data_IF_119884092041
#
_entry.id   IF_119884092041
#
_cell.length_a   1.000
_cell.length_b   1.000
_cell.length_c   1.000
_cell.angle_alpha   90.00
_cell.angle_beta   90.00
_cell.angle_gamma   90.00
#
_symmetry.space_group_name_H-M   'P 1'
#
loop_
_entity.id
_entity.type
_entity.pdbx_description
1 polymer ?
#
# COMPACT_ATOMS: atom_id res chain seq x y z
N UNK A 1 -15.40 13.02 -7.62
CA UNK A 1 -14.40 12.12 -7.13
C UNK A 1 -14.72 11.26 -8.21
N UNK A 2 -13.59 10.55 -8.21
CA UNK A 2 -13.49 9.40 -9.63
C UNK A 2 -13.53 8.13 -9.23
N UNK A 3 -14.62 7.12 -9.38
CA UNK A 3 -15.13 5.88 -9.79
C UNK A 3 -14.31 4.89 -9.74
N UNK A 4 -12.78 5.31 -10.31
CA UNK A 4 -12.08 4.73 -11.20
C UNK A 4 -10.99 4.33 -10.04
N UNK A 5 -10.87 4.35 -8.85
CA UNK A 5 -10.08 3.79 -8.13
C UNK A 5 -10.36 3.26 -6.64
N UNK A 6 -9.60 2.28 -6.74
CA UNK A 6 -9.89 1.10 -5.46
C UNK A 6 -9.03 1.18 -4.82
N UNK A 7 -9.14 0.83 -3.08
CA UNK A 7 -7.81 0.55 -2.37
C UNK A 7 -7.78 -0.69 -2.20
N UNK A 8 -7.17 -1.47 -2.34
CA UNK A 8 -6.42 -2.94 -1.79
C UNK A 8 -5.80 -3.17 -0.49
N UNK A 9 -5.65 -3.91 0.43
CA UNK A 9 -5.03 -3.88 1.39
C UNK A 9 -4.76 -5.98 0.98
N UNK A 10 -3.26 -5.79 1.08
CA UNK A 10 -2.58 -6.78 0.87
C UNK A 10 -2.37 -7.38 2.33
N UNK A 11 -2.65 -8.48 2.49
CA UNK A 11 -2.58 -9.35 3.71
C UNK A 11 -3.10 -10.83 3.39
N UNK A 12 -3.18 -11.57 4.78
CA UNK A 12 -3.88 -12.82 4.99
C UNK A 12 -3.74 -13.13 6.31
N UNK A 13 -4.32 -14.27 6.25
CA UNK A 13 -5.17 -15.23 7.53
C UNK A 13 -4.23 -14.85 8.71
N UNK A 14 -3.17 -15.10 8.39
CA UNK A 14 -2.34 -14.93 9.70
C UNK A 14 -1.75 -13.74 10.47
N UNK A 15 -2.34 -12.64 9.59
CA UNK A 15 -2.87 -10.61 10.08
C UNK A 15 -4.32 -10.74 10.70
N UNK A 16 -4.99 -11.86 10.92
CA UNK A 16 -5.81 -10.95 11.03
C UNK A 16 -6.56 -10.28 12.47
N UNK A 17 -5.12 -10.74 13.72
CA UNK A 17 -5.18 -10.03 14.43
C UNK A 17 -5.11 -8.47 14.51
N UNK A 18 -4.63 -8.15 13.33
CA UNK A 18 -3.51 -6.41 12.89
C UNK A 18 -4.96 -5.72 12.13
N UNK A 19 -5.81 -6.29 11.42
CA UNK A 19 -6.80 -5.95 10.60
C UNK A 19 -7.63 -4.46 12.05
N UNK A 20 -8.10 -5.19 12.71
CA UNK A 20 -8.78 -3.97 13.65
C UNK A 20 -8.37 -2.63 14.05
N UNK A 21 -7.32 -3.22 14.18
CA UNK A 21 -5.90 -1.98 14.67
C UNK A 21 -5.65 -0.90 13.16
N UNK A 22 -5.70 -1.56 12.33
CA UNK A 22 -5.39 -1.12 10.94
C UNK A 22 -6.46 -0.07 10.34
N UNK A 23 -7.83 -1.12 10.46
CA UNK A 23 -8.96 0.22 9.95
C UNK A 23 -9.24 1.11 10.58
N UNK A 24 -8.98 0.50 12.23
CA UNK A 24 -9.55 1.69 13.06
C UNK A 24 -8.69 2.66 12.77
N UNK A 25 -7.38 3.00 12.63
CA UNK A 25 -6.20 4.00 12.31
C UNK A 25 -7.24 4.67 10.89
N UNK A 26 -6.86 3.68 10.21
CA UNK A 26 -7.73 3.97 8.15
C UNK A 26 -8.67 4.83 8.39
N UNK A 27 -9.71 4.30 8.64
CA UNK A 27 -10.81 5.16 8.44
C UNK A 27 -11.33 6.15 9.47
N UNK A 28 -9.88 6.33 10.36
CA UNK A 28 -10.23 7.21 11.59
C UNK A 28 -9.30 8.50 10.33
N UNK A 29 -8.22 8.36 9.81
CA UNK A 29 -7.14 9.10 9.64
C UNK A 29 -7.32 9.56 7.65
N UNK A 30 -8.02 8.53 7.70
CA UNK A 30 -8.99 8.62 5.87
C UNK A 30 -10.80 8.49 5.86
N UNK A 31 -11.18 9.65 5.38
CA UNK A 31 -12.49 9.75 4.60
C UNK A 31 -12.35 9.26 3.17
N UNK A 32 -11.67 7.81 2.90
CA UNK A 32 -11.72 7.02 1.96
C UNK A 32 -12.77 7.19 1.15
N UNK A 33 -13.01 7.59 -0.30
CA UNK A 33 -13.91 8.13 -0.81
C UNK A 33 -13.82 6.40 -1.99
N UNK A 34 -13.23 5.43 -1.67
CA UNK A 34 -13.12 4.71 -2.72
C UNK A 34 -13.38 3.33 -2.26
N UNK A 35 -13.90 2.74 -2.63
CA UNK A 35 -14.18 0.96 -1.95
C UNK A 35 -12.78 0.45 -1.89
N UNK A 36 -12.87 -0.13 -0.50
CA UNK A 36 -11.81 -0.67 0.58
C UNK A 36 -12.01 -2.41 -0.18
N UNK A 37 -10.98 -2.88 -0.48
CA UNK A 37 -11.00 -4.60 -0.35
C UNK A 37 -9.58 -5.03 0.69
N UNK A 38 -9.85 -6.58 0.81
CA UNK A 38 -9.09 -6.89 1.57
C UNK A 38 -8.33 -7.97 0.93
N UNK A 39 -7.40 -8.68 0.81
CA UNK A 39 -6.70 -10.29 0.39
C UNK A 39 -6.47 -11.10 1.82
N UNK A 40 -7.47 -12.08 1.67
CA UNK A 40 -7.29 -12.84 2.92
C UNK A 40 -7.14 -14.71 1.99
N UNK A 41 -6.66 -15.76 2.71
CA UNK A 41 -6.67 -16.91 2.42
C UNK A 41 -8.52 -17.50 2.63
N UNK A 42 -8.74 -17.32 3.65
CA UNK A 42 -9.96 -18.10 3.76
C UNK A 42 -11.40 -17.13 5.48
N UNK A 43 -10.66 -15.99 5.78
CA UNK A 43 -10.96 -15.28 6.84
C UNK A 43 -11.66 -14.16 6.12
N UNK A 44 -12.82 -13.92 7.14
CA UNK A 44 -13.69 -12.81 6.44
C UNK A 44 -13.12 -11.72 7.26
N UNK A 45 -12.96 -10.29 6.69
CA UNK A 45 -13.07 -9.21 7.39
C UNK A 45 -13.97 -8.62 7.42
N UNK A 46 -14.88 -8.33 8.99
CA UNK A 46 -15.66 -7.97 9.59
C UNK A 46 -16.19 -6.60 9.39
N UNK A 47 -15.36 -6.00 8.94
CA UNK A 47 -15.12 -4.28 8.84
C UNK A 47 -16.30 -3.76 7.96
N UNK A 48 -17.22 -2.91 8.22
CA UNK A 48 -18.14 -2.49 7.45
C UNK A 48 -17.34 -1.49 6.07
N UNK A 49 -18.04 -1.54 5.16
CA UNK A 49 -17.54 -0.92 3.90
C UNK A 49 -15.94 -1.70 3.13
N UNK A 50 -15.54 -2.72 3.79
CA UNK A 50 -14.30 -3.74 3.85
C UNK A 50 -14.80 -4.85 2.94
N UNK A 51 -14.34 -4.95 1.20
CA UNK A 51 -14.51 -6.47 1.16
C UNK A 51 -13.23 -7.16 0.93
N UNK A 52 -13.99 -8.40 1.61
CA UNK A 52 -13.17 -9.60 2.00
C UNK A 52 -12.82 -10.27 0.00
N UNK A 53 -11.45 -10.06 -0.34
CA UNK A 53 -11.37 -11.14 -1.52
C UNK A 53 -10.60 -12.20 -1.40
N UNK A 54 -11.12 -13.22 -1.10
CA UNK A 54 -10.65 -14.61 -0.55
C UNK A 54 -9.84 -15.39 -1.83
N UNK A 55 -8.81 -15.43 -1.90
CA UNK A 55 -7.63 -16.15 -3.12
C UNK A 55 -6.64 -16.85 -2.28
N UNK A 56 -6.50 -17.98 -3.15
CA UNK A 56 -5.82 -18.94 -2.74
C UNK A 56 -4.44 -18.55 -4.12
N UNK A 57 -3.58 -19.20 -4.16
CA UNK A 57 -1.77 -19.30 -4.41
C UNK A 57 -0.81 -19.84 -3.93
N UNK A 58 -0.21 -20.56 -4.88
CA UNK A 58 1.62 -21.04 -4.11
C UNK A 58 2.47 -20.19 -3.43
N UNK A 59 2.19 -18.70 -4.35
CA UNK A 59 3.08 -17.26 -3.77
C UNK A 59 2.47 -16.43 -3.79
N UNK A 60 2.51 -15.32 -3.12
CA UNK A 60 1.99 -14.37 -2.73
C UNK A 60 1.19 -13.53 -4.04
N UNK A 61 2.34 -13.29 -5.02
CA UNK A 61 1.78 -12.73 -6.38
C UNK A 61 0.79 -13.72 -7.10
N UNK A 62 0.82 -14.56 -6.83
CA UNK A 62 -0.48 -15.27 -6.89
C UNK A 62 -1.60 -14.87 -6.53
N UNK A 63 -2.13 -14.94 -5.39
CA UNK A 63 -3.00 -14.19 -4.69
C UNK A 63 -3.34 -13.00 -4.78
N UNK A 64 -2.64 -12.45 -4.97
CA UNK A 64 -2.53 -10.51 -5.41
C UNK A 64 -3.63 -10.81 -6.49
N UNK A 65 -2.71 -11.13 -7.57
CA UNK A 65 -3.30 -11.15 -8.66
C UNK A 65 -4.70 -11.27 -9.51
N UNK A 66 -4.97 -12.52 -8.45
CA UNK A 66 -6.16 -12.82 -8.13
C UNK A 66 -7.19 -11.76 -7.39
N UNK A 67 -6.67 -11.36 -6.95
CA UNK A 67 -7.61 -10.51 -5.80
C UNK A 67 -7.98 -9.18 -7.24
N UNK A 68 -6.50 -8.68 -7.54
CA UNK A 68 -6.52 -7.74 -8.32
C UNK A 68 -7.47 -7.85 -9.87
N UNK A 69 -7.41 -9.23 -10.38
CA UNK A 69 -8.45 -9.11 -11.29
C UNK A 69 -10.16 -9.54 -10.76
N UNK A 70 -10.62 -9.49 -9.56
CA UNK A 70 -11.81 -9.67 -8.78
C UNK A 70 -12.13 -7.83 -8.98
N UNK A 71 -10.92 -6.76 -8.84
CA UNK A 71 -11.20 -5.25 -8.53
C UNK A 71 -11.97 -4.64 -10.02
N UNK A 72 -13.23 -4.12 -10.33
CA UNK A 72 -13.67 -3.54 -11.09
C UNK A 72 -13.07 -2.28 -11.78
N UNK A 73 -12.02 -1.61 -11.10
CA UNK A 73 -11.81 -0.28 -11.20
C UNK A 73 -10.51 -0.16 -12.58
N UNK A 74 -10.17 0.57 -12.52
CA UNK A 74 -9.04 1.06 -13.67
C UNK A 74 -7.90 1.81 -12.61
N UNK A 75 -7.72 1.81 -11.79
CA UNK A 75 -6.50 2.20 -10.76
C UNK A 75 -7.15 1.52 -9.35
N UNK A 76 -5.63 1.13 -8.34
CA UNK A 76 -5.50 0.52 -7.45
C UNK A 76 -4.68 1.24 -6.39
N UNK A 77 -4.65 1.92 -5.67
CA UNK A 77 -4.03 2.05 -4.29
C UNK A 77 -3.74 0.65 -3.59
N UNK A 78 -3.01 -0.11 -3.93
CA UNK A 78 -2.11 -1.01 -3.00
C UNK A 78 -1.33 -0.59 -1.51
N UNK A 79 -1.83 -1.48 -0.52
CA UNK A 79 -0.75 -1.25 0.77
C UNK A 79 -0.77 -2.90 1.69
N UNK A 80 0.31 -2.71 2.37
CA UNK A 80 -0.06 -3.56 3.72
C UNK A 80 -0.91 -3.34 4.71
N UNK A 81 -0.94 -4.14 5.71
CA UNK A 81 -1.73 -3.66 6.86
C UNK A 81 -0.51 -3.60 8.12
N UNK A 82 0.66 -3.72 8.09
CA UNK A 82 1.05 -4.00 9.10
C UNK A 82 1.66 -2.63 9.87
N UNK A 83 1.66 -1.34 9.37
CA UNK A 83 2.09 -0.38 9.69
C UNK A 83 0.46 0.42 9.79
N UNK A 84 0.69 1.43 10.20
CA UNK A 84 -0.73 2.29 11.20
C UNK A 84 -0.39 3.61 10.65
N UNK A 85 -1.64 4.32 10.26
CA UNK A 85 -1.94 6.00 10.04
C UNK A 85 -1.50 6.40 11.24
N UNK A 86 -1.25 7.37 11.19
CA UNK A 86 -0.75 8.69 12.36
C UNK A 86 -1.51 9.76 12.29
N UNK A 87 -1.81 10.33 10.89
CA UNK A 87 -2.30 11.51 10.63
C UNK A 87 -3.51 11.40 9.28
N UNK A 88 -3.78 12.72 9.14
CA UNK A 88 -5.09 12.69 7.85
C UNK A 88 -4.29 12.47 6.53
N UNK A 89 -4.95 11.70 5.73
CA UNK A 89 -4.55 11.23 4.58
C UNK A 89 -4.18 12.76 3.45
N UNK A 90 -3.59 12.89 2.25
CA UNK A 90 -3.78 14.36 1.67
C UNK A 90 -4.42 13.47 0.64
N UNK A 91 -5.75 13.69 0.63
CA UNK A 91 -6.25 13.06 -0.65
C UNK A 91 -6.18 13.95 -1.96
N UNK A 92 -5.99 15.20 -1.58
CA UNK A 92 -5.90 16.30 -3.36
C UNK A 92 -4.60 15.67 -3.97
N UNK A 93 -3.67 15.07 -2.78
CA UNK A 93 -2.41 14.71 -3.93
C UNK A 93 -2.68 13.25 -4.38
N UNK A 94 -3.27 12.70 -4.37
CA UNK A 94 -3.86 11.14 -4.59
C UNK A 94 -4.80 12.14 -5.67
N UNK A 95 -5.88 12.76 -5.68
CA UNK A 95 -6.49 12.92 -6.90
C UNK A 95 -5.28 13.71 -7.85
N UNK A 96 -4.54 14.21 -7.41
CA UNK A 96 -4.11 14.72 -8.64
C UNK A 96 -2.82 13.79 -9.20
N UNK A 97 -2.40 12.63 -8.79
CA UNK A 97 -1.65 11.77 -9.24
C UNK A 97 -2.73 11.28 -9.86
N UNK A 98 -4.10 10.49 -10.06
CA UNK A 98 -5.09 10.02 -10.81
C UNK A 98 -5.10 10.83 -11.88
N UNK A 99 -5.45 12.09 -12.18
CA UNK A 99 -5.88 12.95 -13.29
C UNK A 99 -4.06 12.86 -13.78
N UNK A 100 -2.66 12.78 -13.63
CA UNK A 100 -1.75 12.63 -14.13
C UNK A 100 -1.81 11.34 -14.80
N UNK A 101 -1.72 10.62 -14.56
CA UNK A 101 -1.91 8.90 -14.59
C UNK A 101 -3.56 9.18 -16.06
N UNK A 102 -4.46 9.58 -15.93
CA UNK A 102 -5.39 9.89 -17.10
C UNK A 102 -4.96 10.60 -18.40
N UNK A 103 -3.73 11.41 -18.46
CA UNK A 103 -3.40 12.37 -19.07
C UNK A 103 -2.18 11.95 -19.76
N UNK A 104 -1.64 11.07 -19.04
CA UNK A 104 -0.03 9.96 -19.28
C UNK A 104 -0.19 8.86 -18.85
N UNK A 105 -0.24 7.96 -20.53
CA UNK A 105 -0.85 6.71 -20.27
C UNK A 105 0.58 5.81 -20.14
N UNK A 106 1.86 6.29 -19.85
CA UNK A 106 3.33 5.62 -19.76
C UNK A 106 3.19 5.68 -18.22
N UNK A 107 2.51 6.34 -17.61
CA UNK A 107 2.17 6.30 -16.01
C UNK A 107 1.92 5.41 -15.53
N UNK A 108 2.87 4.52 -14.99
CA UNK A 108 2.61 2.98 -14.40
C UNK A 108 1.77 3.18 -12.96
N UNK A 109 2.78 3.98 -11.74
CA UNK A 109 2.33 4.24 -10.70
C UNK A 109 3.11 5.62 -10.34
N UNK A 110 2.27 5.70 -9.12
CA UNK A 110 3.10 7.06 -8.02
C UNK A 110 3.22 6.14 -6.74
N UNK A 111 4.11 5.47 -6.26
CA UNK A 111 4.49 5.44 -4.83
C UNK A 111 4.36 6.60 -3.59
N UNK A 112 3.60 6.89 -3.14
CA UNK A 112 3.31 7.48 -1.95
C UNK A 112 4.89 7.34 -0.38
N UNK A 113 5.15 6.59 -0.89
CA UNK A 113 6.22 6.45 0.29
C UNK A 113 7.59 7.08 0.16
N UNK A 114 8.08 8.06 0.77
CA UNK A 114 9.90 8.31 0.61
C UNK A 114 10.52 6.69 0.40
N UNK A 115 11.50 7.53 -0.69
CA UNK A 115 12.20 5.95 -1.04
C UNK A 115 14.05 6.69 -1.29
N UNK A 116 14.65 6.04 -0.76
CA UNK A 116 16.57 6.27 -0.61
C UNK A 116 16.81 5.72 -2.09
N UNK A 117 15.79 5.44 -3.09
CA UNK A 117 16.33 4.96 -4.61
C UNK A 117 16.54 6.29 -5.46
N UNK A 118 17.67 5.74 -6.20
CA UNK A 118 18.14 6.79 -7.33
C UNK A 118 16.81 7.29 -7.95
N UNK A 119 16.75 8.80 -8.17
CA UNK A 119 15.65 9.32 -8.96
C UNK A 119 16.09 10.14 -10.06
N UNK A 120 15.13 10.68 -10.92
CA UNK A 120 15.76 11.20 -11.86
C UNK A 120 15.36 13.07 -11.64
N UNK A 121 15.42 13.82 -12.19
CA UNK A 121 14.47 15.41 -11.55
C UNK A 121 13.46 15.02 -11.65
N UNK A 122 12.79 16.39 -10.11
CA UNK A 122 11.70 16.40 -10.22
C UNK A 122 10.52 16.48 -11.44
N UNK A 123 9.62 16.11 -11.42
CA UNK A 123 8.86 15.82 -12.62
C UNK A 123 7.39 16.68 -12.54
N UNK A 124 7.04 16.10 -11.54
CA UNK A 124 5.70 16.37 -11.13
C UNK A 124 5.26 16.44 -9.62
N UNK A 125 5.19 18.03 -9.24
CA UNK A 125 5.88 18.54 -7.85
C UNK A 125 6.45 17.69 -6.77
N UNK A 126 6.31 17.17 -5.68
CA UNK A 126 7.05 16.74 -5.09
C UNK A 126 7.47 14.56 -5.30
N UNK A 127 6.94 14.91 -7.03
CA UNK A 127 7.88 13.75 -7.30
C UNK A 127 8.97 13.36 -8.58
N UNK A 128 9.65 12.82 -7.70
CA UNK A 128 10.39 12.46 -9.18
C UNK A 128 10.26 11.25 -9.73
N UNK A 129 10.52 10.89 -10.86
CA UNK A 129 10.44 9.63 -11.69
C UNK A 129 11.68 8.84 -10.64
N UNK A 130 11.53 7.60 -11.15
CA UNK A 130 13.01 6.27 -10.67
C UNK A 130 13.04 6.12 -12.14
N UNK A 131 15.06 5.95 -11.84
CA UNK A 131 15.99 5.46 -12.84
C UNK A 131 15.65 4.16 -13.16
N UNK A 132 15.52 4.26 -14.48
CA UNK A 132 15.20 2.87 -14.71
C UNK A 132 16.24 1.32 -14.17
N UNK A 133 15.84 0.76 -14.31
CA UNK A 133 16.07 -0.24 -13.53
C UNK A 133 17.03 -0.35 -12.21
N UNK A 134 16.10 0.47 -11.32
CA UNK A 134 16.58 0.22 -9.81
C UNK A 134 15.11 -0.53 -9.65
N UNK A 135 16.34 -0.72 -8.14
CA UNK A 135 15.16 -1.69 -6.69
C UNK A 135 13.89 -1.06 -6.87
N UNK A 136 12.88 -1.79 -5.94
CA UNK A 136 11.82 -1.14 -5.61
C UNK A 136 10.91 -0.43 -6.57
N UNK A 137 11.13 -0.48 -7.79
CA UNK A 137 9.86 -0.14 -8.80
C UNK A 137 8.60 -0.52 -8.49
N UNK A 138 8.58 -1.90 -8.33
CA UNK A 138 7.54 -2.32 -7.64
C UNK A 138 7.68 -2.26 -6.23
N UNK A 139 6.11 -1.82 -5.31
CA UNK A 139 6.30 -1.65 -4.24
C UNK A 139 5.05 -2.36 -3.32
N UNK A 140 5.39 -2.78 -2.59
CA UNK A 140 4.60 -3.09 -1.58
C UNK A 140 3.74 -1.98 -0.43
N UNK A 141 4.36 -0.82 -0.81
CA UNK A 141 4.11 0.02 0.23
C UNK A 141 2.89 1.24 -0.55
N UNK A 142 2.13 2.03 0.28
CA UNK A 142 1.22 2.42 -0.46
C UNK A 142 1.44 2.97 -1.83
N UNK A 143 0.94 3.03 -2.84
CA UNK A 143 1.36 2.88 -4.02
C UNK A 143 -0.08 3.10 -5.15
N UNK A 144 -0.19 4.37 -6.09
CA UNK A 144 -1.46 4.15 -6.69
C UNK A 144 -0.99 3.54 -8.55
N UNK A 145 -1.70 2.50 -8.73
CA UNK A 145 -0.93 1.73 -9.77
C UNK A 145 -2.49 1.27 -10.68
N UNK A 146 -1.57 2.06 -11.83
CA UNK A 146 -2.56 1.44 -13.47
C UNK A 146 -2.78 -0.13 -13.37
N UNK A 147 -3.89 -0.61 -13.16
CA UNK A 147 -4.30 -1.61 -12.40
C UNK A 147 -3.84 -3.19 -13.82
N UNK A 148 -3.76 -2.87 -15.09
CA UNK A 148 -3.34 -3.41 -15.96
C UNK A 148 -1.69 -3.89 -16.23
N UNK A 149 -1.18 -2.92 -16.17
CA UNK A 149 0.00 -2.50 -15.69
C UNK A 149 0.85 -3.84 -14.35
N UNK A 150 -0.10 -3.44 -13.27
CA UNK A 150 0.14 -4.14 -12.13
C UNK A 150 0.05 -5.59 -12.28
N UNK A 151 -1.11 -6.25 -12.86
CA UNK A 151 -1.63 -7.51 -13.51
C UNK A 151 -0.32 -7.79 -14.17
N UNK A 152 0.32 -7.14 -15.48
CA UNK A 152 1.61 -7.66 -16.00
C UNK A 152 2.60 -8.29 -14.80
N UNK A 153 2.89 -7.28 -14.21
CA UNK A 153 4.39 -7.19 -12.78
C UNK A 153 3.31 -8.44 -11.85
N UNK A 154 2.41 -8.67 -11.75
CA UNK A 154 2.32 -9.92 -10.94
C UNK A 154 2.03 -11.37 -11.37
N UNK A 155 2.80 -11.02 -12.61
CA UNK A 155 2.87 -12.75 -13.88
C UNK A 155 3.64 -13.88 -13.58
N UNK A 156 4.53 -13.49 -12.69
CA UNK A 156 5.80 -14.28 -11.63
C UNK A 156 5.07 -14.72 -10.41
N UNK A 157 5.51 -16.01 -10.41
CA UNK A 157 4.66 -16.36 -9.12
C UNK A 157 6.21 -16.14 -8.15
N UNK A 158 5.84 -14.96 -7.17
CA UNK A 158 7.01 -14.68 -6.35
C UNK A 158 6.40 -14.45 -4.95
N UNK A 159 7.72 -14.34 -3.72
CA UNK A 159 7.16 -13.73 -2.67
C UNK A 159 7.22 -11.75 -2.74
N UNK A 160 6.52 -11.50 -1.74
CA UNK A 160 6.82 -9.60 -1.98
C UNK A 160 8.15 -9.17 -1.74
N UNK A 161 8.94 -9.85 -1.26
CA UNK A 161 10.50 -9.16 -1.54
C UNK A 161 10.99 -9.52 -3.22
N UNK A 162 11.09 -10.98 -3.63
CA UNK A 162 10.99 -11.08 -4.72
C UNK A 162 10.47 -10.19 -6.21
N UNK A 163 9.15 -10.03 -5.43
CA UNK A 163 8.17 -9.08 -6.48
C UNK A 163 8.98 -7.68 -6.66
N UNK A 164 9.36 -7.01 -5.40
CA UNK A 164 9.55 -5.46 -5.25
C UNK A 164 10.86 -5.44 -6.16
N UNK A 165 11.68 -6.59 -6.33
CA UNK A 165 12.41 -6.59 -7.38
C UNK A 165 12.88 -7.01 -8.36
N UNK A 166 11.58 -6.71 -8.80
CA UNK A 166 10.83 -7.31 -10.54
C UNK A 166 11.41 -6.36 -11.36
N UNK A 167 12.68 -6.54 -12.47
CA UNK A 167 12.55 -5.86 -13.42
C UNK A 167 11.38 -5.44 -14.77
N UNK A 168 11.71 -4.01 -14.53
CA UNK A 168 10.30 -3.04 -15.00
C UNK A 168 10.82 -2.87 -16.76
N UNK A 169 9.82 -2.29 -17.84
CA UNK A 169 9.72 -1.80 -18.72
C UNK A 169 10.38 -0.94 -18.80
N UNK A 170 11.68 -0.34 -19.72
CA UNK A 170 12.46 1.27 -19.58
C UNK A 170 11.50 2.02 -20.45
N UNK A 171 10.27 1.79 -20.87
CA UNK A 171 9.67 2.94 -21.07
C UNK A 171 8.16 2.93 -20.58
N UNK A 172 8.12 2.32 -19.60
CA UNK A 172 6.98 2.48 -18.55
C UNK A 172 7.78 3.69 -17.44
N UNK A 173 6.96 4.63 -16.69
CA UNK A 173 7.30 5.56 -15.65
C UNK A 173 6.86 5.25 -13.94
N UNK A 174 7.84 4.92 -13.38
CA UNK A 174 7.68 4.83 -11.91
C UNK A 174 7.81 6.01 -11.25
N UNK A 175 7.17 6.70 -10.28
CA UNK A 175 7.40 8.08 -9.46
C UNK A 175 7.14 7.61 -8.62
N UNK A 176 8.22 8.14 -7.26
CA UNK A 176 8.15 8.20 -5.84
C UNK A 176 8.18 9.40 -5.26
N UNK A 177 7.62 9.39 -4.15
CA UNK A 177 7.60 10.99 -3.34
C UNK A 177 8.63 11.51 -2.78
N UNK A 178 9.18 12.25 -3.36
CA UNK A 178 10.69 13.00 -2.79
C UNK A 178 10.27 14.35 -2.01
N UNK A 179 9.36 14.75 -2.10
CA UNK A 179 9.03 16.08 -1.58
C UNK A 179 9.03 15.76 0.57
N UNK A 180 8.90 16.98 1.37
CA UNK A 180 9.16 16.66 2.32
C UNK A 180 8.57 15.93 3.42
N UNK A 181 9.39 14.85 4.27
CA UNK A 181 8.66 14.45 4.93
C UNK A 181 7.86 14.70 6.26
N UNK A 182 7.44 15.83 6.12
CA UNK A 182 5.91 16.87 7.06
C UNK A 182 5.09 16.53 6.29
N UNK A 183 5.23 16.25 4.84
CA UNK A 183 3.89 16.66 3.78
C UNK A 183 3.51 14.97 3.02
N UNK A 184 4.17 13.83 3.21
CA UNK A 184 3.63 12.98 3.00
C UNK A 184 2.14 12.64 3.09
N UNK A 185 2.26 11.55 1.92
CA UNK A 185 0.23 11.33 1.63
C UNK A 185 -0.22 10.56 2.32
N UNK A 186 0.54 9.92 2.94
CA UNK A 186 0.24 9.06 4.24
C UNK A 186 1.50 8.67 4.92
N UNK A 187 1.05 9.52 6.42
CA UNK A 187 1.93 9.35 7.64
C UNK A 187 1.92 7.43 8.27
N UNK A 188 2.45 6.76 7.32
CA UNK A 188 2.14 5.42 7.56
C UNK A 188 3.07 4.59 8.34
N UNK A 189 4.65 5.04 7.68
CA UNK A 189 5.70 4.78 9.34
C UNK A 189 6.69 4.31 8.39
N UNK A 190 6.88 3.41 7.31
CA UNK A 190 8.34 3.26 6.82
C UNK A 190 9.20 4.02 6.51
N UNK A 191 8.93 5.13 6.05
CA UNK A 191 10.32 6.10 6.09
C UNK A 191 10.47 6.57 7.49
N UNK A 192 9.54 6.41 8.46
CA UNK A 192 10.02 7.33 9.85
C UNK A 192 10.46 6.32 10.63
N UNK A 193 11.07 4.99 10.01
CA UNK A 193 10.77 4.09 10.48
C UNK A 193 10.18 2.99 11.93
N UNK A 194 8.83 3.69 11.78
CA UNK A 194 7.65 2.98 12.87
C UNK A 194 7.04 1.66 12.22
N UNK A 195 8.06 0.79 12.65
CA UNK A 195 7.07 -0.76 11.79
C UNK A 195 6.28 -0.96 13.23
N UNK A 196 4.89 -1.48 12.47
CA UNK A 196 4.18 -2.03 13.03
C UNK A 196 3.78 -3.29 13.63
N UNK A 197 4.32 -4.07 12.64
CA UNK A 197 4.78 -5.48 12.21
C UNK A 197 6.33 -5.70 12.62
N UNK A 198 6.80 -6.41 12.72
CA UNK A 198 8.50 -6.92 12.26
C UNK A 198 8.49 -8.12 12.21
N UNK A 199 8.73 -8.94 11.09
CA UNK A 199 9.36 -10.48 11.44
C UNK A 199 7.93 -11.07 11.85
N UNK A 200 6.95 -10.58 11.35
CA UNK A 200 5.95 -11.32 12.25
C UNK A 200 5.39 -10.69 13.59
N UNK A 201 5.69 -9.64 14.42
CA UNK A 201 6.10 -9.57 15.75
C UNK A 201 5.34 -8.12 15.97
N UNK A 202 5.02 -7.58 17.10
CA UNK A 202 4.65 -6.63 17.62
C UNK A 202 5.84 -5.69 17.60
N UNK A 203 6.03 -4.43 17.22
CA UNK A 203 6.79 -3.53 17.28
C UNK A 203 7.04 -2.44 18.41
N UNK A 204 6.85 -3.00 20.05
CA UNK A 204 6.07 -2.12 20.95
C UNK A 204 6.44 -0.99 20.99
N UNK A 205 7.39 -0.46 20.78
CA UNK A 205 8.10 0.82 21.31
C UNK A 205 7.16 1.65 20.10
N UNK A 206 7.29 1.52 19.24
CA UNK A 206 5.94 1.75 18.09
C UNK A 206 4.30 2.18 17.76
N UNK A 207 4.36 0.91 18.32
CA UNK A 207 2.80 0.48 18.49
C UNK A 207 1.78 0.73 19.63
N UNK A 208 2.47 0.93 20.69
CA UNK A 208 2.22 1.12 22.11
C UNK A 208 2.08 2.25 22.62
N UNK A 209 2.31 3.37 22.00
CA UNK A 209 2.22 4.74 22.60
C UNK A 209 1.10 5.00 21.62
N UNK A 210 0.96 4.74 20.33
CA UNK A 210 -0.05 4.99 18.99
C UNK A 210 -1.31 4.53 19.42
N UNK A 211 -1.49 3.51 19.83
CA UNK A 211 -2.86 2.78 20.32
C UNK A 211 -3.15 3.27 21.97
N UNK A 212 -2.28 3.27 22.67
CA UNK A 212 -2.65 4.10 23.55
C UNK A 212 -3.68 5.74 23.32
N UNK A 213 -2.69 6.26 22.76
CA UNK A 213 -3.36 7.66 22.13
C UNK A 213 -4.58 7.33 21.08
N UNK A 214 -4.80 6.33 20.94
CA UNK A 214 -6.15 6.08 19.87
C UNK A 214 -7.09 5.31 20.28
N UNK A 215 -6.76 4.88 21.54
CA UNK A 215 -7.51 4.16 22.48
C UNK A 215 -8.35 2.91 22.12
N UNK A 216 -6.83 2.50 21.31
CA UNK A 216 -6.58 0.64 20.91
C UNK A 216 -6.65 -0.17 21.63
N UNK A 217 -7.48 -1.49 21.62
CA UNK A 217 -6.83 -2.69 22.31
C UNK A 217 -6.17 -3.62 21.70
N UNK A 218 -5.50 -4.14 21.71
CA UNK A 218 -5.07 -5.37 21.14
C UNK A 218 -4.42 -6.36 22.10
N UNK A 219 -4.57 -7.66 22.03
CA UNK A 219 -3.65 -8.45 22.29
C UNK A 219 -2.58 -8.91 21.91
N UNK A 220 -1.57 -7.90 22.75
CA UNK A 220 -0.10 -8.58 21.80
C UNK A 220 0.83 -9.75 21.91
N UNK A 221 0.16 -10.49 23.05
CA UNK A 221 0.64 -12.05 23.35
C UNK A 221 0.25 -13.07 22.18
N UNK A 222 -0.39 -12.29 21.64
CA UNK A 222 -1.01 -13.50 20.46
C UNK A 222 0.03 -13.75 19.45
N UNK A 223 0.64 -12.53 18.75
CA UNK A 223 1.80 -12.71 17.96
C UNK A 223 3.04 -12.63 18.47
N UNK A 224 3.50 -12.03 19.77
CA UNK A 224 4.58 -11.81 20.50
C UNK A 224 4.81 -10.46 20.12
N UNK A 225 5.94 -10.55 20.56
CA UNK A 225 6.23 -8.47 20.51
C UNK A 225 8.09 -8.72 19.86
N UNK A 226 8.76 -7.80 19.53
CA UNK A 226 10.00 -7.19 19.36
C UNK A 226 10.41 -6.02 19.96
#
# INVERSE_FOLDING_TARGET
MSNDISVLIYSCDSYSDVWNPFFTLFFRYWNCPYQVYITTESKECEWENVITLNTTGEKWTDRIRKAVEKIPTKYVIGMCEDMFFRRPVRQEIIDYCYWEMEKNPEIVNFNFEKTLTPTEDCVYDNFSRRVCRCDYQCSCQPTLWRKDKLLELLSGSQDPWEWEMTEVSPDDYYYVWTGNEDELVFEYGYHQKWFGIQKGKWVLDDVRPLFAKEEIQVDFMKRGCV
#
